data_IF_454523828199
#
_entry.id   IF_454523828199
#
_cell.length_a   1.000
_cell.length_b   1.000
_cell.length_c   1.000
_cell.angle_alpha   90.00
_cell.angle_beta   90.00
_cell.angle_gamma   90.00
#
_symmetry.space_group_name_H-M   'P 1'
#
loop_
_entity.id
_entity.type
_entity.pdbx_description
1 polymer ?
#
# COMPACT_ATOMS: atom_id res chain seq x y z
N UNK A 1 21.55 -31.04 -1.51
CA UNK A 1 22.43 -31.25 -0.86
C UNK A 1 23.03 -29.69 0.13
N UNK A 2 23.12 -30.05 1.11
CA UNK A 2 23.25 -28.95 2.44
C UNK A 2 25.06 -28.13 1.77
N UNK A 3 24.98 -26.57 1.97
CA UNK A 3 26.23 -26.49 1.86
C UNK A 3 26.28 -25.21 3.16
N UNK A 4 27.60 -24.90 3.68
CA UNK A 4 27.58 -24.64 5.32
C UNK A 4 28.63 -23.12 4.28
N UNK A 5 27.93 -21.74 4.90
CA UNK A 5 28.72 -20.60 4.78
C UNK A 5 29.26 -20.22 6.42
N UNK A 6 30.53 -19.99 6.48
CA UNK A 6 31.37 -19.51 7.63
C UNK A 6 31.10 -17.68 7.43
N UNK A 7 31.04 -17.32 8.33
CA UNK A 7 31.49 -15.68 8.74
C UNK A 7 31.15 -15.63 10.23
N UNK A 8 31.83 -14.10 10.48
CA UNK A 8 32.48 -13.41 11.70
C UNK A 8 30.45 -13.13 11.94
N UNK A 9 29.96 -12.19 10.82
CA UNK A 9 29.05 -11.51 11.60
C UNK A 9 27.51 -11.97 10.55
N UNK A 10 26.10 -11.81 11.17
CA UNK A 10 24.97 -12.39 9.94
C UNK A 10 24.20 -10.85 10.33
N UNK A 11 23.98 -9.85 9.05
CA UNK A 11 22.84 -8.84 9.05
C UNK A 11 21.74 -9.67 8.67
N UNK A 12 20.72 -9.31 9.53
CA UNK A 12 19.45 -9.77 9.01
C UNK A 12 18.70 -9.35 8.24
N UNK A 13 18.61 -8.61 6.93
CA UNK A 13 17.52 -7.57 6.14
C UNK A 13 16.41 -8.84 5.47
N UNK A 14 16.40 -9.75 6.40
CA UNK A 14 14.88 -10.35 5.34
C UNK A 14 13.05 -10.20 5.34
N UNK A 15 13.01 -9.24 6.35
CA UNK A 15 11.86 -7.91 6.31
C UNK A 15 11.04 -9.15 7.11
N UNK A 16 9.92 -8.24 7.51
CA UNK A 16 8.89 -8.93 8.53
C UNK A 16 8.38 -10.05 8.82
N UNK A 17 7.94 -10.80 7.48
CA UNK A 17 7.80 -11.73 7.13
C UNK A 17 8.59 -13.43 7.19
N UNK A 18 9.57 -13.02 7.39
CA UNK A 18 11.10 -14.11 7.03
C UNK A 18 11.04 -14.86 8.52
N UNK A 19 10.79 -16.21 7.97
CA UNK A 19 11.04 -17.00 9.20
C UNK A 19 12.76 -16.85 9.59
N UNK A 20 13.58 -16.60 9.43
CA UNK A 20 14.95 -17.02 9.07
C UNK A 20 15.57 -15.90 10.63
N UNK A 21 16.05 -14.50 10.29
CA UNK A 21 16.92 -13.60 11.06
C UNK A 21 16.67 -13.84 12.68
N UNK A 22 15.07 -12.99 12.16
CA UNK A 22 14.48 -12.85 13.93
C UNK A 22 13.74 -13.96 14.27
N UNK A 23 13.01 -14.79 13.95
CA UNK A 23 13.54 -15.97 14.77
C UNK A 23 14.01 -17.25 15.02
N UNK A 24 15.19 -16.67 14.66
CA UNK A 24 16.69 -17.41 15.14
C UNK A 24 17.10 -16.37 16.71
N UNK A 25 16.43 -15.84 17.02
CA UNK A 25 16.82 -15.14 18.28
C UNK A 25 15.80 -15.65 19.34
N UNK A 26 16.26 -16.37 20.37
CA UNK A 26 15.51 -16.68 21.32
C UNK A 26 14.16 -15.60 21.94
N UNK A 27 12.86 -16.47 21.99
CA UNK A 27 12.09 -15.65 22.59
C UNK A 27 12.00 -14.64 23.78
N UNK A 28 12.33 -14.73 24.50
CA UNK A 28 12.99 -14.66 26.07
C UNK A 28 13.74 -13.03 25.64
N UNK A 29 14.52 -13.36 25.14
CA UNK A 29 15.04 -12.09 24.45
C UNK A 29 14.72 -10.94 23.81
N UNK A 30 13.34 -11.09 23.30
CA UNK A 30 12.78 -10.27 22.45
C UNK A 30 11.59 -9.06 23.48
N UNK A 31 11.41 -7.94 23.05
CA UNK A 31 10.84 -7.49 23.76
C UNK A 31 9.15 -7.10 22.07
N UNK A 32 8.76 -7.34 22.32
CA UNK A 32 7.88 -7.25 20.41
C UNK A 32 6.74 -5.91 21.09
N UNK A 33 6.26 -5.06 20.91
CA UNK A 33 5.19 -3.94 20.67
C UNK A 33 4.77 -3.94 18.98
N UNK A 34 3.60 -4.00 19.12
CA UNK A 34 2.73 -4.11 18.08
C UNK A 34 1.16 -2.93 18.82
N UNK A 35 0.97 -2.42 17.39
CA UNK A 35 -0.11 -1.45 17.28
C UNK A 35 -1.01 -1.99 16.06
N UNK A 36 -1.83 -2.18 15.85
CA UNK A 36 -3.06 -2.83 14.98
C UNK A 36 -4.18 -1.82 14.64
N UNK A 37 -3.74 -1.03 13.56
CA UNK A 37 -5.02 -0.45 12.58
C UNK A 37 -6.27 -0.71 12.30
N UNK A 38 -7.32 -0.51 12.59
CA UNK A 38 -8.55 -1.54 12.28
C UNK A 38 -9.20 -1.09 10.84
N UNK A 39 -8.07 -0.84 9.84
CA UNK A 39 -8.21 -0.97 8.43
C UNK A 39 -6.66 -1.30 7.58
N UNK A 40 -7.05 -1.55 6.29
CA UNK A 40 -6.46 -2.05 5.33
C UNK A 40 -5.87 -1.05 4.31
N UNK A 41 -4.99 -1.26 3.45
CA UNK A 41 -4.80 -0.16 2.41
C UNK A 41 -4.79 -0.88 1.14
N UNK A 42 -5.76 -1.29 0.21
CA UNK A 42 -6.01 -1.15 -1.07
C UNK A 42 -4.96 -0.58 -2.05
N UNK A 43 -3.70 -1.08 -2.08
CA UNK A 43 -2.67 -0.47 -2.96
C UNK A 43 -2.77 -0.84 -4.63
N UNK A 44 -3.06 0.15 -5.05
CA UNK A 44 -3.08 0.16 -6.97
C UNK A 44 -1.79 0.90 -7.53
N UNK A 45 -1.06 0.23 -8.72
CA UNK A 45 -0.25 0.49 -9.60
C UNK A 45 -1.13 0.84 -10.85
N UNK A 46 -0.99 2.23 -11.69
CA UNK A 46 -1.68 2.40 -12.69
C UNK A 46 -1.05 3.47 -13.82
N UNK A 47 -1.12 2.40 -14.75
CA UNK A 47 -0.61 3.67 -16.10
C UNK A 47 -1.90 4.90 -16.52
N UNK A 48 -1.82 5.69 -15.65
CA UNK A 48 -2.50 6.73 -16.06
C UNK A 48 -1.49 8.07 -15.11
N UNK A 49 -1.70 9.33 -16.12
CA UNK A 49 -1.14 11.09 -15.85
C UNK A 49 -1.25 11.23 -14.55
N UNK A 50 -0.22 11.44 -13.87
CA UNK A 50 -0.74 12.40 -12.50
C UNK A 50 -1.74 13.50 -12.71
N UNK A 51 -2.61 13.82 -11.39
CA UNK A 51 -3.63 14.47 -11.39
C UNK A 51 -3.28 15.72 -11.04
N UNK A 52 -2.10 15.71 -10.38
CA UNK A 52 -1.69 17.06 -10.09
C UNK A 52 -0.27 17.34 -10.30
N UNK A 53 0.64 17.80 -9.65
CA UNK A 53 1.81 18.13 -9.50
C UNK A 53 3.07 17.41 -8.32
N UNK A 54 1.96 16.92 -7.19
CA UNK A 54 2.35 16.58 -6.29
C UNK A 54 1.41 15.77 -5.64
N UNK A 55 1.96 14.97 -4.66
CA UNK A 55 1.01 14.09 -3.42
C UNK A 55 0.08 14.29 -3.16
N UNK A 56 -0.81 13.65 -3.37
CA UNK A 56 -2.62 14.28 -2.40
C UNK A 56 -2.30 13.29 -1.45
N UNK A 57 -2.63 13.36 0.06
CA UNK A 57 -3.57 12.92 0.85
C UNK A 57 -4.86 13.52 1.31
N UNK A 58 -5.71 12.41 0.58
CA UNK A 58 -7.08 12.65 0.73
C UNK A 58 -7.42 12.23 1.96
N UNK A 59 -8.28 12.86 2.86
CA UNK A 59 -8.99 12.55 3.92
C UNK A 59 -10.62 12.40 3.89
N UNK A 60 -11.75 11.73 3.66
CA UNK A 60 -13.04 11.49 3.12
C UNK A 60 -13.74 11.16 4.40
N UNK A 61 -14.45 12.05 5.11
CA UNK A 61 -15.91 11.58 5.85
C UNK A 61 -15.76 10.25 6.33
N UNK A 62 -16.66 10.40 5.12
CA UNK A 62 -17.41 9.27 4.74
C UNK A 62 -16.77 7.69 4.54
N UNK A 63 -16.20 8.08 3.48
CA UNK A 63 -15.15 6.50 2.84
C UNK A 63 -13.98 6.16 3.23
N UNK A 64 -13.23 7.52 3.77
CA UNK A 64 -12.17 7.19 4.79
C UNK A 64 -10.87 7.56 3.94
N UNK A 65 -9.85 7.04 4.11
CA UNK A 65 -8.50 7.77 3.35
C UNK A 65 -8.45 7.87 1.94
N UNK A 66 -7.66 8.21 0.78
CA UNK A 66 -6.94 7.80 -0.52
C UNK A 66 -5.76 8.41 -0.67
N UNK A 67 -4.89 8.18 -0.95
CA UNK A 67 -3.45 8.40 -1.44
C UNK A 67 -3.55 8.66 -2.61
N UNK A 68 -2.89 9.67 -3.52
CA UNK A 68 -2.42 9.55 -4.78
C UNK A 68 -0.89 10.14 -4.53
N UNK A 69 0.02 9.35 -5.53
CA UNK A 69 1.05 8.96 -4.90
C UNK A 69 1.98 9.23 -6.54
N UNK A 70 2.84 9.76 -6.51
CA UNK A 70 3.83 10.04 -7.95
C UNK A 70 4.99 8.90 -8.19
N UNK A 71 4.74 7.98 -9.43
CA UNK A 71 6.09 7.73 -9.87
C UNK A 71 6.47 8.14 -11.28
N UNK A 72 5.73 8.19 -12.13
CA UNK A 72 6.55 8.91 -13.38
C UNK A 72 5.69 9.44 -13.77
N UNK A 73 5.62 10.48 -14.67
CA UNK A 73 4.73 11.09 -15.54
C UNK A 73 3.35 10.52 -16.07
N UNK A 74 3.74 8.99 -16.09
CA UNK A 74 2.66 7.91 -16.83
C UNK A 74 2.43 7.12 -15.62
N UNK A 75 2.35 7.15 -14.32
CA UNK A 75 2.36 6.08 -13.75
C UNK A 75 2.17 6.62 -12.19
N UNK A 76 0.97 6.50 -11.61
CA UNK A 76 0.84 6.67 -10.44
C UNK A 76 0.38 5.24 -9.55
N UNK A 77 1.00 5.46 -8.08
CA UNK A 77 0.85 4.16 -6.87
C UNK A 77 -0.67 4.91 -6.13
N UNK A 78 -1.48 4.24 -6.12
CA UNK A 78 -2.66 5.13 -5.13
C UNK A 78 -2.87 4.28 -4.38
N UNK A 79 -3.30 4.68 -3.12
CA UNK A 79 -4.11 3.73 -2.22
C UNK A 79 -5.37 4.15 -1.81
N UNK A 80 -6.22 3.30 -1.39
CA UNK A 80 -7.82 3.77 -0.39
C UNK A 80 -7.76 2.78 0.74
N UNK A 81 -8.19 3.24 1.79
CA UNK A 81 -8.46 3.01 3.05
C UNK A 81 -9.56 2.09 2.72
N UNK A 82 -9.90 0.05 3.12
CA UNK A 82 -10.26 -0.52 2.94
C UNK A 82 -10.80 -0.99 4.03
N UNK A 83 -11.89 -2.08 4.16
CA UNK A 83 -12.06 -2.60 5.62
C UNK A 83 -10.80 -3.49 5.52
N UNK A 84 -10.42 -4.11 6.59
CA UNK A 84 -9.35 -5.31 7.73
C UNK A 84 -9.60 -6.38 7.13
N UNK A 85 -11.03 -6.65 6.27
CA UNK A 85 -11.41 -8.57 5.84
C UNK A 85 -12.00 -8.03 4.07
N UNK A 86 -11.87 -6.82 3.93
CA UNK A 86 -11.71 -6.61 2.44
C UNK A 86 -10.64 -7.53 1.72
N UNK A 87 -11.53 -8.38 0.25
CA UNK A 87 -10.68 -9.20 -0.40
C UNK A 87 -10.20 -8.21 -1.50
N UNK A 88 -9.34 -8.96 -2.84
CA UNK A 88 -9.36 -7.98 -4.11
C UNK A 88 -10.29 -8.31 -4.96
N UNK A 89 -11.17 -9.45 -4.83
CA UNK A 89 -12.27 -9.29 -5.53
C UNK A 89 -13.45 -8.76 -5.06
N UNK A 90 -13.55 -8.00 -3.81
CA UNK A 90 -14.73 -6.93 -3.56
C UNK A 90 -13.96 -5.81 -4.68
N UNK A 91 -12.96 -5.36 -4.88
CA UNK A 91 -12.39 -4.45 -5.55
C UNK A 91 -12.29 -4.68 -7.37
N UNK A 92 -13.29 -4.64 -7.63
CA UNK A 92 -13.08 -4.44 -9.05
C UNK A 92 -12.95 -3.24 -9.68
N UNK A 93 -12.21 -2.97 -10.54
CA UNK A 93 -11.36 -1.77 -11.50
C UNK A 93 -12.34 -0.49 -11.47
N UNK A 94 -13.71 -0.59 -11.61
CA UNK A 94 -15.22 0.38 -11.69
C UNK A 94 -15.36 1.12 -10.53
N UNK A 95 -15.18 -0.11 -9.34
CA UNK A 95 -15.28 0.28 -8.01
C UNK A 95 -14.29 1.25 -7.73
N UNK A 96 -12.71 0.58 -7.86
CA UNK A 96 -11.45 1.29 -7.72
C UNK A 96 -11.43 2.98 -8.22
N UNK A 97 -11.85 2.78 -9.08
CA UNK A 97 -11.85 4.71 -9.69
C UNK A 97 -12.80 5.17 -9.31
N UNK A 98 -13.76 4.69 -9.16
CA UNK A 98 -15.16 5.37 -8.61
C UNK A 98 -14.85 5.90 -7.11
N UNK A 99 -14.24 4.80 -6.37
CA UNK A 99 -14.01 5.51 -4.95
C UNK A 99 -12.83 6.34 -4.67
N UNK A 100 -11.68 5.95 -6.06
CA UNK A 100 -10.18 6.81 -5.81
C UNK A 100 -10.84 8.43 -6.52
N UNK A 101 -11.62 8.34 -7.07
CA UNK A 101 -12.68 10.18 -7.53
C UNK A 101 -13.30 10.63 -6.84
N UNK A 102 -13.89 9.56 -6.14
CA UNK A 102 -14.75 10.12 -4.92
C UNK A 102 -14.22 10.86 -3.67
N UNK A 103 -12.79 10.34 -3.09
CA UNK A 103 -11.91 10.28 -2.32
C UNK A 103 -11.27 11.57 -2.42
N UNK A 104 -10.79 11.11 -3.89
CA UNK A 104 -9.31 12.09 -3.72
C UNK A 104 -9.65 14.06 -4.55
N UNK A 105 -10.75 13.87 -5.19
CA UNK A 105 -12.17 15.24 -5.44
C UNK A 105 -11.88 15.91 -4.51
N UNK A 106 -10.80 17.37 -5.04
CA UNK A 106 -10.70 18.50 -3.98
C UNK A 106 -12.06 19.34 -4.00
N UNK A 107 -11.56 19.86 -2.53
CA UNK A 107 -12.98 20.70 -2.41
C UNK A 107 -12.97 22.12 -3.51
N UNK A 108 -12.63 22.27 -4.39
CA UNK A 108 -12.16 23.00 -5.58
C UNK A 108 -12.87 22.33 -6.69
N UNK A 109 -12.89 20.81 -6.50
CA UNK A 109 -13.85 20.48 -8.30
C UNK A 109 -12.84 20.55 -8.79
N UNK A 110 -11.63 20.83 -8.88
CA UNK A 110 -10.93 20.81 -10.58
C UNK A 110 -9.37 19.48 -10.54
N UNK A 111 -9.92 18.88 -9.66
CA UNK A 111 -8.95 17.53 -10.26
C UNK A 111 -10.19 16.11 -10.27
N UNK A 112 -10.25 16.01 -11.49
CA UNK A 112 -10.44 14.26 -11.39
C UNK A 112 -9.63 13.25 -12.03
N UNK A 113 -9.70 12.06 -11.57
CA UNK A 113 -8.43 10.91 -11.65
C UNK A 113 -9.10 10.15 -12.94
N UNK A 114 -7.83 10.90 -13.95
CA UNK A 114 -7.80 9.67 -14.89
C UNK A 114 -7.68 8.49 -15.06
N UNK A 115 -8.92 7.89 -15.94
CA UNK A 115 -8.66 6.15 -15.62
C UNK A 115 -7.69 5.60 -16.49
N UNK A 116 -6.58 4.63 -15.81
CA UNK A 116 -5.96 4.25 -16.82
C UNK A 116 -5.71 2.60 -16.44
N UNK A 117 -4.83 1.99 -17.31
CA UNK A 117 -4.59 0.28 -16.66
C UNK A 117 -4.32 0.00 -15.20
N UNK A 118 -4.95 -0.62 -14.80
CA UNK A 118 -4.27 -1.07 -13.38
C UNK A 118 -3.73 -2.34 -13.64
N UNK A 119 -2.36 -2.07 -13.57
CA UNK A 119 -1.43 -3.05 -13.53
C UNK A 119 -0.97 -4.42 -12.53
N UNK A 120 -1.29 -3.85 -10.93
CA UNK A 120 -0.98 -4.16 -9.92
C UNK A 120 -1.78 -4.09 -8.95
N UNK A 121 -2.45 -4.70 -7.93
CA UNK A 121 -3.08 -4.90 -6.66
C UNK A 121 -3.10 -5.53 -5.85
N UNK A 122 -2.63 -5.04 -4.32
CA UNK A 122 -2.43 -5.38 -3.28
C UNK A 122 -2.73 -5.31 -1.87
N UNK A 123 -3.06 -5.85 -1.02
CA UNK A 123 -4.08 -5.67 0.54
C UNK A 123 -2.77 -5.13 1.50
#
# INVERSE_FOLDING_TARGET
DEEELHCDFIAGCDGATSPCCRQSIPSELLQTIHHLYPFSWLSILADTPPSGTELIYAHHSKYGFALHSLRSLTRIRFHLQISPTDTLADWPDDRIWTELNERVKPINGQTSITKGEILERAI
#
